data_IF_018673914511
#
_entry.id   IF_018673914511
#
_cell.length_a   1.000
_cell.length_b   1.000
_cell.length_c   1.000
_cell.angle_alpha   90.00
_cell.angle_beta   90.00
_cell.angle_gamma   90.00
#
_symmetry.space_group_name_H-M   'P 1'
#
loop_
_entity.id
_entity.type
_entity.pdbx_description
1 polymer ?
#
# COMPACT_ATOMS: atom_id res chain seq x y z
N UNK A 1 -20.02 -34.67 8.17
CA UNK A 1 -21.22 -34.64 9.79
C UNK A 1 -21.56 -32.88 9.69
N UNK A 2 -23.02 -32.78 9.86
CA UNK A 2 -23.92 -31.65 9.34
C UNK A 2 -23.06 -30.49 10.43
N UNK A 3 -23.16 -29.32 9.47
CA UNK A 3 -23.29 -27.79 9.72
C UNK A 3 -24.01 -27.54 8.80
N UNK A 4 -25.60 -27.28 9.55
CA UNK A 4 -26.45 -26.80 8.83
C UNK A 4 -26.47 -25.40 8.33
N UNK A 5 -26.30 -25.49 6.87
CA UNK A 5 -25.83 -23.77 6.34
C UNK A 5 -27.81 -22.84 6.33
N UNK A 6 -27.27 -22.55 7.87
CA UNK A 6 -28.87 -21.85 7.93
C UNK A 6 -28.58 -20.76 6.91
N UNK A 7 -29.75 -20.92 5.74
CA UNK A 7 -29.74 -19.59 4.65
C UNK A 7 -30.01 -18.29 5.35
N UNK A 8 -29.44 -17.69 5.67
CA UNK A 8 -30.27 -16.57 6.28
C UNK A 8 -30.63 -16.08 5.04
N UNK A 9 -32.25 -15.46 5.60
CA UNK A 9 -32.96 -15.22 4.73
C UNK A 9 -33.43 -13.69 5.19
N UNK A 10 -32.52 -12.90 4.58
CA UNK A 10 -31.81 -11.48 4.54
C UNK A 10 -33.77 -10.69 4.72
N UNK A 11 -33.87 -10.21 5.62
CA UNK A 11 -35.93 -9.38 5.27
C UNK A 11 -35.01 -8.12 4.81
N UNK A 12 -35.09 -8.06 3.47
CA UNK A 12 -34.89 -6.72 2.81
C UNK A 12 -35.91 -6.16 2.33
N UNK A 13 -37.24 -6.06 2.80
CA UNK A 13 -38.39 -5.28 2.59
C UNK A 13 -38.68 -4.99 3.88
N UNK A 14 -38.29 -5.54 4.84
CA UNK A 14 -38.44 -5.25 6.60
C UNK A 14 -37.27 -3.31 6.68
N UNK A 15 -36.00 -3.93 6.15
CA UNK A 15 -35.03 -3.00 6.34
C UNK A 15 -35.31 -1.53 5.48
N UNK A 16 -36.21 -1.74 4.05
CA UNK A 16 -36.93 -0.92 3.35
C UNK A 16 -37.77 -0.44 3.99
N UNK A 17 -38.98 -1.00 4.55
CA UNK A 17 -39.94 -0.51 5.32
C UNK A 17 -39.33 0.54 6.45
N UNK A 18 -38.34 -0.09 7.22
CA UNK A 18 -37.91 0.99 8.41
C UNK A 18 -36.81 2.33 7.89
N UNK A 19 -36.20 2.07 6.81
CA UNK A 19 -35.75 3.20 6.29
C UNK A 19 -36.66 4.41 5.86
N UNK A 20 -37.78 3.92 5.42
CA UNK A 20 -38.52 4.89 4.97
C UNK A 20 -39.02 5.57 6.00
N UNK A 21 -39.29 4.93 7.04
CA UNK A 21 -39.94 5.43 8.03
C UNK A 21 -39.22 5.29 9.87
N UNK A 22 -37.82 5.97 10.00
CA UNK A 22 -36.95 5.83 10.59
C UNK A 22 -37.47 6.36 11.97
N UNK A 23 -36.77 5.83 13.22
CA UNK A 23 -36.78 6.43 14.44
C UNK A 23 -36.49 7.73 14.46
N UNK A 24 -36.88 8.74 14.65
CA UNK A 24 -36.30 10.01 14.94
C UNK A 24 -35.08 10.20 15.70
N UNK A 25 -35.01 9.22 16.81
CA UNK A 25 -33.91 9.40 17.42
C UNK A 25 -32.66 8.11 17.53
N UNK A 26 -32.49 7.54 16.53
CA UNK A 26 -31.89 6.69 15.79
C UNK A 26 -31.02 7.23 14.73
N UNK A 27 -30.25 7.25 14.81
CA UNK A 27 -28.72 7.24 13.36
C UNK A 27 -27.99 5.87 13.81
N UNK A 28 -29.01 5.72 12.35
CA UNK A 28 -28.50 3.99 11.81
C UNK A 28 -27.60 4.12 10.70
N UNK A 29 -26.41 4.09 11.06
CA UNK A 29 -24.98 3.38 10.20
C UNK A 29 -24.68 2.21 9.89
N UNK A 30 -24.89 1.64 8.36
CA UNK A 30 -24.55 0.84 7.73
C UNK A 30 -23.32 0.48 6.69
N UNK A 31 -21.85 0.11 7.54
CA UNK A 31 -21.37 -0.43 6.60
C UNK A 31 -21.01 -1.65 6.30
N UNK A 32 -21.04 -0.99 4.92
CA UNK A 32 -20.81 -2.10 3.61
C UNK A 32 -19.40 -1.94 3.28
N UNK A 33 -18.78 -3.44 3.53
CA UNK A 33 -17.37 -4.08 3.42
C UNK A 33 -17.00 -4.22 1.59
N UNK A 34 -18.06 -3.49 0.72
CA UNK A 34 -17.68 -3.77 -0.43
C UNK A 34 -17.06 -2.21 -1.36
N UNK A 35 -16.58 -1.94 -2.43
CA UNK A 35 -16.10 -1.12 -3.30
C UNK A 35 -16.93 -0.48 -3.79
N UNK A 36 -18.27 -1.04 -4.10
CA UNK A 36 -19.40 -0.40 -4.52
C UNK A 36 -20.89 -0.91 -4.37
N UNK A 37 -21.72 -0.51 -4.11
CA UNK A 37 -23.29 -1.34 -4.04
C UNK A 37 -23.67 -1.78 -5.22
N UNK A 38 -24.28 -3.04 -6.14
CA UNK A 38 -24.88 -2.91 -6.99
C UNK A 38 -26.29 -2.12 -7.46
N UNK A 39 -25.79 -1.30 -8.63
CA UNK A 39 -27.07 -0.07 -8.69
C UNK A 39 -27.96 -0.91 -9.54
N UNK A 40 -27.80 -1.98 -10.26
CA UNK A 40 -28.94 -2.75 -10.97
C UNK A 40 -30.19 -2.88 -9.53
N UNK A 41 -29.79 -3.44 -8.57
CA UNK A 41 -30.89 -4.10 -7.39
C UNK A 41 -31.32 -2.59 -7.02
N UNK A 42 -32.82 -3.16 -7.46
CA UNK A 42 -33.95 -2.30 -6.80
C UNK A 42 -33.87 -1.63 -5.56
N UNK A 43 -33.30 -2.41 -4.44
CA UNK A 43 -33.07 -1.64 -2.87
C UNK A 43 -31.78 -0.92 -2.96
N UNK A 44 -30.83 -1.20 -3.87
CA UNK A 44 -29.40 0.15 -3.85
C UNK A 44 -30.17 1.27 -4.30
N UNK A 45 -31.20 1.18 -5.40
CA UNK A 45 -31.71 2.18 -6.12
C UNK A 45 -32.60 3.21 -4.91
N UNK A 46 -34.00 2.44 -3.57
CA UNK A 46 -34.30 3.18 -3.23
C UNK A 46 -33.50 3.38 -2.27
N UNK A 47 -32.97 2.54 -1.75
CA UNK A 47 -31.93 3.21 -0.64
C UNK A 47 -31.39 4.74 -0.82
N UNK A 48 -30.22 4.65 -1.93
CA UNK A 48 -29.91 5.98 -2.61
C UNK A 48 -30.64 7.23 -2.02
N UNK A 49 -32.05 7.04 -2.39
CA UNK A 49 -32.92 8.40 -2.62
C UNK A 49 -33.10 8.69 -1.04
N UNK A 50 -32.95 8.24 0.14
CA UNK A 50 -33.45 8.00 1.41
C UNK A 50 -32.13 8.35 2.51
N UNK A 51 -30.89 7.43 1.77
CA UNK A 51 -29.96 7.73 2.99
C UNK A 51 -29.00 8.73 2.40
N UNK A 52 -28.13 8.93 3.07
CA UNK A 52 -26.55 9.52 2.59
C UNK A 52 -25.55 8.37 2.58
N UNK A 53 -24.60 8.43 1.11
CA UNK A 53 -24.04 7.52 0.87
C UNK A 53 -22.57 8.26 0.85
N UNK A 54 -21.97 7.70 2.17
CA UNK A 54 -20.57 7.88 2.19
C UNK A 54 -19.36 7.13 1.41
N UNK A 55 -18.87 7.73 0.64
CA UNK A 55 -18.05 6.57 -0.46
C UNK A 55 -16.49 6.54 0.89
N UNK A 56 -16.61 5.78 0.96
CA UNK A 56 -15.34 5.26 2.28
C UNK A 56 -14.29 4.68 1.65
N UNK A 57 -14.21 4.30 0.02
CA UNK A 57 -12.84 4.25 -0.78
C UNK A 57 -12.01 4.47 -0.80
N UNK A 58 -10.69 4.07 -0.51
CA UNK A 58 -9.21 4.62 -0.64
C UNK A 58 -9.40 6.09 -1.67
N UNK A 59 -9.12 7.09 -1.31
CA UNK A 59 -9.05 8.41 -2.27
C UNK A 59 -8.29 7.80 -3.45
N UNK A 60 -8.88 8.74 -4.67
CA UNK A 60 -7.62 8.69 -5.56
C UNK A 60 -6.64 9.39 -5.26
N UNK A 61 -5.17 9.09 -5.35
CA UNK A 61 -4.11 10.74 -5.38
C UNK A 61 -4.14 11.57 -5.46
N UNK A 62 -5.26 12.16 -6.50
CA UNK A 62 -5.64 13.45 -6.99
C UNK A 62 -6.53 14.13 -5.48
N UNK A 63 -7.24 12.87 -5.41
CA UNK A 63 -8.00 13.46 -4.47
C UNK A 63 -7.25 13.67 -2.94
N UNK A 64 -6.56 12.90 -2.28
CA UNK A 64 -5.57 13.05 -1.42
C UNK A 64 -4.82 14.23 -1.38
N UNK A 65 -4.01 14.33 -2.47
CA UNK A 65 -3.27 15.40 -2.76
C UNK A 65 -4.41 16.45 -2.13
N UNK A 66 -5.60 17.24 -2.50
CA UNK A 66 -7.09 17.99 -2.24
C UNK A 66 -7.26 18.19 -0.50
N UNK A 67 -7.50 17.04 -0.16
CA UNK A 67 -7.35 16.58 1.34
C UNK A 67 -6.38 16.70 2.17
N UNK A 68 -4.97 16.33 1.67
CA UNK A 68 -3.72 16.98 1.74
C UNK A 68 -3.79 18.94 2.27
N UNK A 69 -4.20 19.50 0.81
CA UNK A 69 -3.94 21.10 0.91
C UNK A 69 -4.90 21.56 1.74
N UNK A 70 -6.41 21.35 1.62
CA UNK A 70 -7.15 21.49 2.30
C UNK A 70 -6.68 21.81 4.20
N UNK A 71 -5.91 20.37 4.55
CA UNK A 71 -5.90 20.25 5.89
C UNK A 71 -4.86 21.54 6.15
N UNK A 72 -4.00 21.42 5.60
CA UNK A 72 -2.63 22.25 5.65
C UNK A 72 -3.23 23.96 6.07
N UNK A 73 -3.95 24.22 4.87
CA UNK A 73 -4.69 25.70 4.49
C UNK A 73 -5.76 26.12 6.12
N UNK A 74 -6.35 25.20 6.54
CA UNK A 74 -7.25 25.73 8.26
C UNK A 74 -5.90 25.23 9.27
N UNK A 75 -5.13 24.84 9.05
CA UNK A 75 -4.27 25.15 9.84
C UNK A 75 -3.01 26.33 9.74
N UNK A 76 -3.46 26.76 8.67
CA UNK A 76 -3.22 28.57 7.78
C UNK A 76 -1.33 27.76 8.31
N UNK A 77 -0.89 26.49 6.90
CA UNK A 77 0.37 26.49 7.24
C UNK A 77 0.28 25.86 5.77
N UNK A 78 1.90 25.96 5.52
CA UNK A 78 2.25 25.64 3.82
C UNK A 78 2.80 24.38 3.79
N UNK A 79 2.69 23.64 2.30
CA UNK A 79 3.53 22.48 2.24
C UNK A 79 4.02 22.09 1.17
N UNK A 80 5.54 22.06 0.54
CA UNK A 80 6.28 22.28 0.06
C UNK A 80 6.00 21.35 -1.20
N UNK A 81 5.72 21.59 -2.40
CA UNK A 81 5.57 20.17 -3.66
C UNK A 81 6.25 19.16 -3.41
N UNK A 82 7.33 19.31 -3.34
CA UNK A 82 8.38 18.26 -2.92
C UNK A 82 8.09 17.57 -1.33
N UNK A 83 7.96 17.92 -0.46
CA UNK A 83 7.40 17.25 1.07
C UNK A 83 5.96 16.90 0.51
N UNK A 84 5.33 17.54 -0.35
CA UNK A 84 3.76 16.91 -0.10
C UNK A 84 4.21 15.33 -1.39
N UNK A 85 4.70 15.50 -2.28
CA UNK A 85 4.90 14.05 -2.98
C UNK A 85 5.75 13.04 -1.99
N UNK A 86 6.55 13.50 -1.50
CA UNK A 86 7.24 12.54 -0.01
C UNK A 86 6.56 11.88 1.30
N UNK A 87 5.62 13.06 1.73
CA UNK A 87 4.65 12.38 2.50
C UNK A 87 3.93 11.46 1.98
N UNK A 88 3.18 11.43 1.08
CA UNK A 88 2.31 10.31 -0.17
C UNK A 88 3.03 9.03 -0.34
N UNK A 89 4.39 9.31 -0.55
CA UNK A 89 5.10 8.11 -1.45
C UNK A 89 5.65 7.46 0.39
N UNK A 90 6.02 8.21 1.29
CA UNK A 90 6.40 7.55 2.73
C UNK A 90 5.05 6.61 3.43
N UNK A 91 3.76 6.74 3.19
CA UNK A 91 2.42 6.31 3.79
C UNK A 91 1.44 5.81 2.74
N UNK A 92 2.57 5.31 1.23
CA UNK A 92 2.04 4.64 0.10
C UNK A 92 0.43 4.87 0.11
N UNK A 93 0.18 6.27 0.43
CA UNK A 93 -0.93 6.99 -0.25
C UNK A 93 -2.07 6.74 1.00
N UNK A 94 -1.94 6.14 2.29
CA UNK A 94 -2.68 6.22 2.92
C UNK A 94 -3.41 6.98 3.51
N UNK A 95 -4.39 7.44 3.37
CA UNK A 95 -4.85 9.03 4.27
C UNK A 95 -5.21 8.76 5.14
N UNK A 96 -4.97 7.44 6.31
CA UNK A 96 -5.38 7.49 7.44
C UNK A 96 -4.03 8.18 8.32
N UNK A 97 -2.99 7.13 7.43
CA UNK A 97 -1.34 7.72 7.84
C UNK A 97 -1.01 8.99 7.34
N UNK A 98 -1.39 9.32 6.41
CA UNK A 98 -1.39 10.89 5.94
C UNK A 98 -1.90 11.81 7.22
N UNK A 99 -3.12 11.63 7.78
CA UNK A 99 -4.03 12.92 8.13
C UNK A 99 -2.72 12.62 10.07
N UNK A 100 -2.58 11.02 10.24
CA UNK A 100 -1.76 11.42 11.73
C UNK A 100 -0.33 12.23 11.54
N UNK A 101 0.64 11.84 10.68
CA UNK A 101 1.38 12.62 10.16
C UNK A 101 1.52 13.94 9.88
N UNK A 102 0.25 14.46 9.22
CA UNK A 102 0.39 16.11 9.21
C UNK A 102 -0.17 16.69 10.86
N UNK A 103 -0.84 15.91 11.51
CA UNK A 103 -0.85 16.18 12.92
C UNK A 103 0.23 17.09 13.82
N UNK A 104 1.56 15.85 13.42
CA UNK A 104 2.94 16.33 13.84
C UNK A 104 3.69 16.86 13.05
N UNK A 105 3.91 17.09 11.88
CA UNK A 105 4.33 17.92 10.97
C UNK A 105 3.88 19.31 10.94
N UNK A 106 2.31 19.45 11.54
CA UNK A 106 2.00 20.97 11.41
C UNK A 106 2.52 21.50 12.75
N UNK A 107 2.39 20.61 13.80
CA UNK A 107 2.70 20.86 14.85
C UNK A 107 4.51 21.46 15.01
N UNK A 108 5.09 20.68 14.57
CA UNK A 108 6.46 20.85 14.11
C UNK A 108 6.58 22.01 12.90
N UNK A 109 5.47 22.66 12.07
CA UNK A 109 5.77 23.41 11.24
C UNK A 109 4.90 25.14 11.96
N UNK A 110 4.63 24.70 13.35
CA UNK A 110 3.95 25.95 13.75
C UNK A 110 4.60 27.58 14.05
N UNK A 111 6.31 27.01 14.17
CA UNK A 111 7.01 28.46 14.14
C UNK A 111 7.31 29.14 12.56
N UNK A 112 7.60 27.91 11.38
CA UNK A 112 7.50 28.28 10.36
C UNK A 112 6.56 28.89 9.39
N UNK A 113 5.35 28.21 9.85
CA UNK A 113 4.29 27.88 9.29
C UNK A 113 4.02 27.22 7.74
N UNK A 114 5.74 26.08 7.54
CA UNK A 114 5.53 25.75 6.72
C UNK A 114 6.27 24.34 6.92
N UNK A 115 6.13 23.25 6.00
CA UNK A 115 5.85 22.15 6.16
C UNK A 115 6.97 21.72 4.73
N UNK A 116 8.51 21.79 5.05
CA UNK A 116 9.50 21.49 4.00
C UNK A 116 9.79 20.14 3.49
N UNK A 117 10.52 20.00 2.88
CA UNK A 117 10.98 18.19 2.30
C UNK A 117 11.66 17.86 3.79
N UNK A 118 12.90 17.91 4.27
CA UNK A 118 13.33 17.97 5.49
C UNK A 118 12.51 17.68 6.80
N UNK A 119 11.32 18.22 7.26
CA UNK A 119 10.34 17.86 8.12
C UNK A 119 9.36 16.30 7.57
N UNK A 120 9.33 16.13 6.60
CA UNK A 120 8.81 15.02 6.23
C UNK A 120 9.76 13.80 6.16
N UNK A 121 11.13 14.39 5.81
CA UNK A 121 12.08 13.24 5.59
C UNK A 121 12.47 12.80 7.67
N UNK A 122 12.02 13.67 8.05
CA UNK A 122 13.09 13.58 9.71
C UNK A 122 11.61 13.05 10.61
N UNK A 123 10.34 13.43 10.17
CA UNK A 123 8.84 12.83 11.29
C UNK A 123 8.45 11.75 10.73
N UNK A 124 8.54 11.28 9.40
CA UNK A 124 7.66 10.28 9.21
C UNK A 124 8.38 9.46 8.18
N UNK A 125 8.13 8.29 9.21
CA UNK A 125 8.89 6.85 8.92
C UNK A 125 8.33 6.72 7.74
N UNK A 126 9.67 6.00 6.75
CA UNK A 126 9.11 5.32 5.64
C UNK A 126 8.01 3.76 6.14
N UNK A 127 6.89 3.63 5.18
CA UNK A 127 6.50 2.53 4.83
C UNK A 127 7.13 1.10 4.87
N UNK A 128 6.39 0.18 5.13
CA UNK A 128 7.12 -0.79 4.76
C UNK A 128 7.44 -1.00 3.25
N UNK A 129 6.54 -0.89 2.57
CA UNK A 129 6.68 -1.08 1.14
C UNK A 129 7.98 -0.39 0.60
N UNK A 130 7.90 0.87 1.06
CA UNK A 130 9.30 1.60 0.66
C UNK A 130 10.78 0.98 1.28
N UNK A 131 10.69 1.20 2.45
CA UNK A 131 12.20 0.43 2.85
C UNK A 131 12.35 -1.31 2.31
N UNK A 132 11.40 -1.91 1.79
CA UNK A 132 11.80 -2.87 1.19
C UNK A 132 11.85 -2.66 -0.26
N UNK A 133 11.38 -1.43 -0.88
CA UNK A 133 11.65 -1.27 -2.15
C UNK A 133 13.28 -0.74 -1.91
N UNK A 134 13.92 0.20 -0.99
CA UNK A 134 15.31 0.46 -1.05
C UNK A 134 16.34 -0.96 -0.70
N UNK A 135 15.69 -1.88 0.00
CA UNK A 135 16.38 -3.04 0.37
C UNK A 135 16.66 -3.83 -1.24
N UNK A 136 15.43 -4.04 -2.02
CA UNK A 136 15.48 -4.28 -3.23
C UNK A 136 16.67 -3.92 -4.61
N UNK A 137 16.99 -2.52 -3.83
CA UNK A 137 17.31 -1.70 -5.25
C UNK A 137 19.17 -2.10 -4.96
N UNK A 138 19.37 -2.58 -3.51
CA UNK A 138 20.67 -2.84 -2.45
C UNK A 138 20.74 -4.38 -3.12
N UNK A 139 20.16 -5.20 -3.08
CA UNK A 139 20.16 -6.61 -3.34
C UNK A 139 20.46 -6.70 -4.75
N UNK A 140 19.62 -5.92 -5.58
CA UNK A 140 20.23 -5.73 -7.39
C UNK A 140 21.10 -5.37 -7.46
N UNK A 141 21.79 -4.43 -6.70
CA UNK A 141 23.35 -3.68 -6.82
C UNK A 141 24.23 -5.05 -5.85
N UNK A 142 24.02 -6.44 -5.84
CA UNK A 142 24.72 -7.33 -5.13
C UNK A 142 25.60 -6.70 -4.01
N UNK A 143 24.96 -6.19 -3.26
CA UNK A 143 25.52 -4.89 -1.88
C UNK A 143 25.06 -6.29 -0.52
N UNK A 144 25.37 -7.54 -0.36
CA UNK A 144 24.89 -8.03 0.64
C UNK A 144 24.99 -7.66 2.06
N UNK A 145 25.69 -7.59 2.18
CA UNK A 145 26.24 -7.03 4.05
C UNK A 145 25.07 -6.01 3.73
N UNK A 146 24.88 -4.82 2.85
CA UNK A 146 23.80 -3.78 3.15
C UNK A 146 22.29 -4.21 2.89
N UNK A 147 21.90 -5.57 2.44
CA UNK A 147 20.89 -6.21 2.63
C UNK A 147 20.78 -6.86 3.87
N UNK A 148 21.38 -7.80 4.28
CA UNK A 148 21.35 -8.27 5.33
C UNK A 148 20.94 -7.02 6.49
N UNK A 149 21.54 -6.00 6.65
CA UNK A 149 21.64 -4.79 7.57
C UNK A 149 20.14 -4.19 7.20
N UNK A 150 19.82 -3.56 6.45
CA UNK A 150 18.58 -3.50 5.73
C UNK A 150 17.56 -4.37 6.25
N UNK A 151 17.55 -5.50 5.77
CA UNK A 151 16.86 -6.41 6.38
C UNK A 151 16.67 -7.11 7.85
N UNK A 152 17.59 -6.83 8.53
CA UNK A 152 17.89 -6.72 9.91
C UNK A 152 17.06 -5.62 10.66
N UNK A 153 17.17 -4.03 10.10
CA UNK A 153 16.67 -2.99 10.79
C UNK A 153 14.82 -3.69 10.13
N UNK A 154 14.35 -4.07 9.60
CA UNK A 154 12.97 -4.05 9.39
C UNK A 154 12.70 -5.16 10.59
N UNK A 155 13.09 -6.21 10.96
CA UNK A 155 12.81 -7.02 11.82
C UNK A 155 13.48 -6.19 13.12
N UNK A 156 13.78 -5.32 13.36
CA UNK A 156 14.52 -4.86 14.90
C UNK A 156 13.16 -3.75 15.09
N UNK A 157 12.37 -3.24 13.86
CA UNK A 157 11.18 -2.52 13.96
C UNK A 157 10.12 -3.30 13.98
N UNK A 158 9.89 -4.53 14.79
CA UNK A 158 9.26 -5.71 15.04
C UNK A 158 8.25 -6.19 13.70
N UNK A 159 8.62 -5.89 12.29
CA UNK A 159 7.85 -6.54 11.39
C UNK A 159 8.05 -7.78 11.21
N UNK A 160 6.87 -8.41 11.32
CA UNK A 160 6.95 -9.77 11.12
C UNK A 160 7.77 -10.26 9.34
N UNK A 161 8.28 -11.28 9.58
CA UNK A 161 8.85 -11.91 8.25
C UNK A 161 8.58 -12.04 7.46
N UNK A 162 6.84 -12.82 7.59
CA UNK A 162 6.07 -13.64 6.75
C UNK A 162 5.71 -12.08 6.05
N UNK A 163 5.62 -10.82 6.01
CA UNK A 163 4.98 -9.78 6.08
C UNK A 163 6.30 -9.12 5.35
N UNK A 164 7.65 -9.08 5.62
CA UNK A 164 8.39 -8.48 4.80
C UNK A 164 8.22 -9.51 3.41
N UNK A 165 8.62 -10.53 3.66
CA UNK A 165 8.89 -11.81 2.83
C UNK A 165 7.35 -11.56 1.69
N UNK A 166 6.23 -11.50 1.79
CA UNK A 166 5.10 -11.05 1.40
C UNK A 166 5.14 -9.90 0.19
N UNK A 167 5.43 -8.96 1.16
CA UNK A 167 6.23 -7.46 0.54
C UNK A 167 6.92 -7.35 -0.26
N UNK A 168 8.58 -8.27 -0.52
CA UNK A 168 9.50 -8.78 -1.17
C UNK A 168 9.15 -9.08 -2.36
N UNK A 169 7.93 -9.78 -2.18
CA UNK A 169 7.16 -10.99 -3.38
C UNK A 169 6.70 -9.58 -4.04
N UNK A 170 5.45 -9.07 -3.42
CA UNK A 170 4.87 -8.35 -4.18
C UNK A 170 5.42 -6.89 -5.12
N UNK A 171 7.09 -6.60 -4.45
CA UNK A 171 7.62 -5.80 -5.38
C UNK A 171 8.27 -6.10 -6.30
N UNK A 172 8.92 -7.43 -6.27
CA UNK A 172 9.67 -8.26 -7.27
C UNK A 172 8.64 -8.67 -8.21
N UNK A 173 7.13 -9.23 -8.46
CA UNK A 173 5.78 -9.18 -9.04
C UNK A 173 5.74 -7.97 -9.39
N UNK A 174 5.45 -6.69 -9.22
CA UNK A 174 5.69 -5.00 -9.87
C UNK A 174 6.72 -4.96 -10.53
N UNK A 175 7.98 -5.30 -10.42
CA UNK A 175 9.58 -5.28 -11.30
C UNK A 175 9.04 -5.53 -12.48
N UNK A 176 8.88 -6.93 -12.01
CA UNK A 176 8.66 -8.08 -13.29
C UNK A 176 7.71 -7.41 -14.77
N UNK A 177 6.25 -7.28 -13.77
CA UNK A 177 5.43 -6.79 -14.63
C UNK A 177 5.92 -5.91 -15.29
N UNK A 178 6.19 -4.51 -14.44
CA UNK A 178 6.85 -3.23 -15.79
C UNK A 178 7.87 -3.78 -16.52
N UNK A 179 9.07 -4.62 -16.03
CA UNK A 179 10.18 -4.61 -17.32
C UNK A 179 9.44 -5.28 -18.50
N UNK A 180 8.51 -6.12 -18.32
CA UNK A 180 7.93 -7.05 -19.38
C UNK A 180 7.04 -6.13 -20.31
N UNK A 181 6.22 -5.22 -19.59
CA UNK A 181 5.16 -4.45 -20.20
C UNK A 181 6.35 -3.42 -21.03
N UNK A 182 7.06 -2.71 -20.19
CA UNK A 182 8.22 -2.09 -21.26
C UNK A 182 8.64 -2.22 -22.42
N UNK A 183 8.89 -3.46 -22.59
CA UNK A 183 9.26 -3.94 -23.66
C UNK A 183 8.40 -3.98 -24.88
N UNK A 184 7.08 -4.13 -23.96
CA UNK A 184 6.06 -4.24 -25.17
C UNK A 184 5.72 -2.52 -25.20
N UNK A 185 6.53 -1.60 -25.20
CA UNK A 185 6.37 -0.13 -25.70
C UNK A 185 4.96 0.75 -24.63
N UNK A 186 5.12 -0.43 -23.44
CA UNK A 186 4.02 0.66 -22.56
C UNK A 186 4.52 2.02 -22.09
N UNK A 187 3.87 3.20 -22.43
CA UNK A 187 4.68 4.55 -21.54
C UNK A 187 4.09 4.51 -19.81
N UNK A 188 4.89 5.60 -18.95
CA UNK A 188 4.63 5.41 -17.54
C UNK A 188 3.21 5.47 -17.42
N UNK A 189 2.14 6.36 -18.07
CA UNK A 189 0.98 6.33 -17.93
C UNK A 189 -0.28 5.14 -17.83
N UNK A 190 0.49 4.32 -19.23
CA UNK A 190 -0.19 3.26 -19.53
C UNK A 190 -0.07 2.20 -18.34
N UNK A 191 1.20 1.98 -18.03
CA UNK A 191 1.77 0.84 -16.74
C UNK A 191 0.79 1.45 -15.58
N UNK A 192 0.81 2.96 -14.88
CA UNK A 192 0.00 2.87 -14.12
C UNK A 192 -1.51 2.27 -14.13
N UNK A 193 -1.92 3.15 -14.85
CA UNK A 193 -3.41 2.28 -15.25
C UNK A 193 -3.63 1.13 -15.51
N UNK A 194 -2.55 0.38 -15.89
CA UNK A 194 -2.51 -1.18 -16.18
C UNK A 194 -2.24 -2.00 -14.80
N UNK A 195 -1.55 -1.61 -14.21
CA UNK A 195 -0.95 -1.94 -12.72
C UNK A 195 -1.83 -1.62 -11.52
N UNK A 196 -2.58 -0.43 -11.90
CA UNK A 196 -3.49 0.16 -10.97
C UNK A 196 -2.02 0.68 -9.57
N UNK A 197 -1.50 1.12 -9.83
CA UNK A 197 -0.23 1.66 -9.12
C UNK A 197 0.37 3.23 -9.52
N UNK A 198 0.34 3.55 -8.44
CA UNK A 198 0.91 4.95 -8.28
C UNK A 198 1.86 5.06 -9.02
N UNK A 199 1.45 6.33 -9.72
CA UNK A 199 2.36 7.03 -11.26
C UNK A 199 4.02 6.99 -10.84
N UNK A 200 4.73 7.35 -9.43
CA UNK A 200 5.73 7.50 -8.79
C UNK A 200 6.14 6.42 -8.84
N UNK A 201 5.20 5.64 -7.76
CA UNK A 201 6.16 3.99 -8.07
C UNK A 201 6.37 3.36 -9.10
N UNK A 202 5.98 3.44 -10.28
CA UNK A 202 5.56 3.24 -11.39
C UNK A 202 7.40 3.91 -11.92
N UNK A 203 7.16 5.28 -11.57
CA UNK A 203 8.63 5.99 -12.20
C UNK A 203 9.19 5.04 -11.76
N UNK A 204 9.45 5.26 -10.66
CA UNK A 204 11.15 4.01 -9.55
C UNK A 204 10.87 2.95 -10.01
N UNK A 205 9.95 2.01 -10.10
CA UNK A 205 10.22 0.70 -10.88
C UNK A 205 10.77 0.61 -12.11
N UNK A 206 10.25 1.78 -12.94
CA UNK A 206 10.81 1.61 -14.79
C UNK A 206 12.22 2.36 -14.56
N UNK A 207 12.83 2.99 -13.36
CA UNK A 207 14.03 3.65 -13.03
C UNK A 207 15.10 2.19 -12.80
N UNK A 208 14.83 1.66 -11.93
CA UNK A 208 15.31 0.23 -11.08
C UNK A 208 15.10 -0.80 -12.45
N UNK A 209 14.07 -1.38 -12.90
CA UNK A 209 14.23 -2.43 -13.95
C UNK A 209 15.18 -1.91 -15.26
N UNK A 210 15.46 -0.86 -15.43
CA UNK A 210 16.45 -0.48 -16.60
C UNK A 210 17.74 -1.34 -16.82
N UNK A 211 18.20 -0.82 -15.08
CA UNK A 211 19.33 -1.70 -14.94
C UNK A 211 19.54 -3.42 -14.56
N UNK A 212 18.44 -3.71 -14.76
CA UNK A 212 18.13 -5.21 -14.11
C UNK A 212 17.66 -6.16 -15.77
N UNK A 213 18.41 -7.39 -15.83
CA UNK A 213 18.04 -8.41 -16.00
C UNK A 213 16.64 -9.15 -15.82
N UNK A 214 15.63 -9.65 -16.54
CA UNK A 214 14.52 -9.89 -16.06
C UNK A 214 14.89 -11.36 -15.83
N UNK A 215 15.94 -12.29 -15.95
CA UNK A 215 16.33 -13.59 -15.63
C UNK A 215 16.77 -13.47 -13.94
N UNK A 216 17.47 -12.06 -14.08
CA UNK A 216 17.68 -12.13 -12.63
C UNK A 216 16.25 -11.88 -11.69
N UNK A 217 15.66 -10.98 -12.24
CA UNK A 217 13.99 -10.79 -11.31
C UNK A 217 13.45 -11.83 -10.93
N UNK A 218 13.36 -12.65 -12.08
CA UNK A 218 12.43 -14.03 -11.55
C UNK A 218 13.33 -15.23 -11.39
N UNK A 219 14.22 -15.28 -11.06
CA UNK A 219 15.24 -15.66 -9.83
C UNK A 219 15.16 -15.31 -8.19
N UNK A 220 15.09 -13.78 -8.28
CA UNK A 220 15.02 -12.81 -7.13
C UNK A 220 12.95 -13.70 -6.35
N UNK A 221 12.52 -13.55 -7.69
CA UNK A 221 11.03 -13.56 -7.50
C UNK A 221 10.99 -15.13 -6.80
N UNK A 222 10.89 -16.05 -7.66
CA UNK A 222 11.19 -17.80 -7.09
C UNK A 222 11.79 -17.85 -5.93
N UNK A 223 13.29 -17.48 -5.65
CA UNK A 223 13.96 -17.41 -4.28
C UNK A 223 12.89 -17.05 -3.20
N UNK A 224 12.33 -15.84 -3.14
CA UNK A 224 11.36 -15.45 -1.96
C UNK A 224 10.08 -16.06 -2.46
N UNK A 225 9.61 -16.96 -3.07
CA UNK A 225 8.29 -17.73 -2.74
C UNK A 225 9.14 -19.04 -2.23
N UNK A 226 10.55 -19.66 -2.66
CA UNK A 226 10.75 -20.64 -1.58
C UNK A 226 11.02 -20.16 -0.09
N UNK A 227 11.71 -18.59 0.11
CA UNK A 227 11.64 -18.49 1.12
C UNK A 227 10.69 -18.29 2.35
N UNK A 228 9.30 -18.11 1.76
CA UNK A 228 8.17 -18.24 2.36
C UNK A 228 7.45 -19.40 2.66
N UNK A 229 7.78 -20.40 1.98
CA UNK A 229 8.20 -22.10 2.58
C UNK A 229 8.34 -22.40 3.67
N UNK A 230 9.81 -21.75 3.59
CA UNK A 230 10.51 -22.21 4.24
C UNK A 230 10.35 -21.09 5.47
N UNK A 231 9.78 -19.95 5.88
CA UNK A 231 9.21 -19.23 6.91
C UNK A 231 8.07 -19.72 7.32
N UNK A 232 7.11 -20.29 6.72
CA UNK A 232 6.14 -21.18 7.38
C UNK A 232 6.21 -22.92 7.36
N UNK A 233 7.26 -23.78 7.70
CA UNK A 233 7.39 -24.85 7.40
C UNK A 233 8.40 -25.11 8.54
N UNK A 234 9.62 -23.88 9.00
CA UNK A 234 10.84 -24.51 9.85
C UNK A 234 10.73 -23.76 10.75
N UNK A 235 11.49 -24.14 11.45
CA UNK A 235 11.59 -23.58 12.89
C UNK A 235 13.04 -22.67 13.07
N UNK A 236 13.70 -22.40 11.48
CA UNK A 236 15.05 -21.68 11.79
C UNK A 236 14.63 -19.87 11.97
N UNK A 237 15.54 -19.48 11.92
CA UNK A 237 15.59 -18.39 12.07
C UNK A 237 15.33 -17.36 10.83
N UNK A 238 14.73 -16.52 10.62
CA UNK A 238 14.41 -15.56 9.67
C UNK A 238 15.19 -14.91 8.99
N UNK A 239 16.12 -14.57 9.61
CA UNK A 239 17.61 -13.50 9.34
C UNK A 239 18.17 -14.97 8.35
N UNK A 240 18.48 -15.83 9.06
CA UNK A 240 19.49 -17.17 8.61
C UNK A 240 18.59 -17.28 7.41
N UNK A 241 17.52 -17.77 7.30
CA UNK A 241 16.87 -17.92 6.11
C UNK A 241 16.57 -17.31 5.00
N UNK A 242 16.85 -15.86 5.25
CA UNK A 242 16.84 -14.33 3.91
C UNK A 242 18.63 -14.56 3.37
N UNK A 243 19.61 -14.54 4.60
CA UNK A 243 20.84 -14.81 4.24
C UNK A 243 21.25 -15.77 3.09
N UNK A 244 20.61 -17.34 3.51
CA UNK A 244 20.73 -17.82 2.89
C UNK A 244 19.95 -17.78 1.11
N UNK A 245 18.85 -17.45 1.27
CA UNK A 245 18.17 -16.67 -0.11
C UNK A 245 19.01 -15.50 -1.09
N UNK A 246 19.85 -14.60 -0.12
CA UNK A 246 20.95 -14.16 -0.52
C UNK A 246 22.29 -14.79 -1.46
N UNK A 247 22.53 -15.57 -0.75
CA UNK A 247 23.45 -16.79 -0.77
C UNK A 247 23.64 -16.94 -2.11
N UNK A 248 22.10 -17.85 -2.18
CA UNK A 248 21.78 -19.01 -3.45
C UNK A 248 21.34 -17.61 -4.65
N UNK A 249 20.72 -16.30 -4.81
CA UNK A 249 20.27 -15.43 -5.10
C UNK A 249 21.63 -15.19 -6.02
N UNK A 250 22.93 -14.73 -5.32
CA UNK A 250 24.21 -14.46 -5.61
C UNK A 250 24.72 -14.95 -6.61
N UNK A 251 24.42 -16.61 -6.48
CA UNK A 251 25.58 -17.74 -6.71
C UNK A 251 25.13 -18.59 -8.56
N UNK A 252 23.35 -17.58 -8.27
CA UNK A 252 22.49 -18.14 -9.44
C UNK A 252 21.74 -19.63 -9.47
N UNK A 253 20.21 -19.58 -9.37
CA UNK A 253 19.41 -20.90 -8.82
C UNK A 253 20.01 -22.09 -10.14
N UNK A 254 20.77 -22.66 -9.49
CA UNK A 254 20.98 -24.57 -9.81
C UNK A 254 19.94 -25.45 -9.55
#
# INVERSE_FOLDING_TARGET
MTGEKTKLKFNLDGLLSYIKNPEPTTIMLIAAKYEKLDGRKKIVKDLKKIVEVIDANSPKESDTRKIIQQYVDEKRTEIDSDALDELILRTDNDLAQIINELQKLTVYASGTKKIDLNAVQKLVPKSLNQNVFDLINVLMQGNLRKSIDDYSVLLLNQEQPLRINAALVSQFRLLLQVKILMERGFSQGKLAQELKAHPYRIKLAMQSVRQFNIQRLENAYMGLVDLEEQLKTTQRDPKELFELFLVKFKNGWK
#
